data_IF_349514294503
#
_entry.id   IF_349514294503
#
_cell.length_a   1.000
_cell.length_b   1.000
_cell.length_c   1.000
_cell.angle_alpha   90.00
_cell.angle_beta   90.00
_cell.angle_gamma   90.00
#
_symmetry.space_group_name_H-M   'P 1'
#
loop_
_entity.id
_entity.type
_entity.pdbx_description
1 polymer ?
#
# COMPACT_ATOMS: atom_id res chain seq x y z
N UNK A 1 -41.79 22.75 -25.27
CA UNK A 1 -40.88 22.26 -24.89
C UNK A 1 -39.49 22.60 -24.45
N UNK A 2 -38.84 21.87 -22.89
CA UNK A 2 -37.53 22.69 -21.85
C UNK A 2 -37.00 21.31 -21.49
N UNK A 3 -35.75 21.76 -21.40
CA UNK A 3 -34.73 20.71 -20.78
C UNK A 3 -35.42 20.72 -19.01
N UNK A 4 -34.93 19.47 -18.43
CA UNK A 4 -35.75 19.94 -17.21
C UNK A 4 -34.06 18.70 -17.05
N UNK A 5 -33.86 18.83 -15.77
CA UNK A 5 -32.13 18.03 -15.53
C UNK A 5 -33.02 17.68 -14.11
N UNK A 6 -32.90 16.85 -13.58
CA UNK A 6 -33.06 16.17 -12.18
C UNK A 6 -32.21 14.71 -11.94
N UNK A 7 -32.24 15.00 -10.79
CA UNK A 7 -31.69 13.64 -9.64
C UNK A 7 -32.79 12.72 -9.44
N UNK A 8 -32.61 11.57 -9.78
CA UNK A 8 -33.65 10.42 -9.38
C UNK A 8 -32.54 9.05 -8.40
N UNK A 9 -33.21 9.06 -6.80
CA UNK A 9 -32.33 8.90 -5.94
C UNK A 9 -31.14 8.98 -5.48
N UNK A 10 -30.46 10.04 -5.59
CA UNK A 10 -29.28 10.98 -5.36
C UNK A 10 -28.34 10.50 -6.85
N UNK A 11 -28.90 9.72 -8.03
CA UNK A 11 -28.31 9.71 -8.96
C UNK A 11 -28.28 10.58 -10.19
N UNK A 12 -27.43 10.85 -11.21
CA UNK A 12 -27.89 12.04 -12.10
C UNK A 12 -26.70 13.24 -11.45
N UNK A 13 -26.97 14.08 -11.96
CA UNK A 13 -28.23 14.58 -12.88
C UNK A 13 -28.15 14.54 -14.18
N UNK A 14 -30.02 13.72 -14.55
CA UNK A 14 -30.27 13.57 -15.82
C UNK A 14 -30.86 14.65 -16.42
N UNK A 15 -30.82 14.52 -17.71
CA UNK A 15 -31.53 15.37 -18.95
C UNK A 15 -32.63 14.81 -19.51
N UNK A 16 -33.90 15.62 -19.29
CA UNK A 16 -34.74 15.29 -20.26
C UNK A 16 -35.36 15.94 -20.86
N UNK A 17 -35.88 16.00 -21.85
CA UNK A 17 -36.41 16.93 -23.24
C UNK A 17 -38.30 16.58 -22.74
N UNK A 18 -38.52 17.79 -22.13
CA UNK A 18 -39.95 17.83 -22.26
C UNK A 18 -40.94 18.12 -22.80
N UNK A 19 -41.87 17.60 -23.17
CA UNK A 19 -42.67 18.28 -24.32
C UNK A 19 -44.31 18.33 -24.03
N UNK A 20 -45.00 19.16 -23.68
CA UNK A 20 -46.37 19.25 -23.45
C UNK A 20 -47.28 19.44 -24.73
N UNK A 21 -48.66 18.74 -24.34
CA UNK A 21 -49.49 18.53 -25.22
C UNK A 21 -51.08 18.58 -24.62
N UNK A 22 -51.71 19.85 -24.64
CA UNK A 22 -52.34 19.62 -23.82
C UNK A 22 -52.12 19.72 -22.15
N UNK A 23 -52.99 18.39 -21.61
CA UNK A 23 -52.55 18.51 -19.90
C UNK A 23 -51.69 17.39 -19.54
N UNK A 24 -50.56 16.86 -20.96
CA UNK A 24 -50.53 15.43 -21.38
C UNK A 24 -48.78 16.09 -21.36
N UNK A 25 -47.60 15.46 -20.55
CA UNK A 25 -46.40 15.71 -20.70
C UNK A 25 -46.03 14.08 -21.40
N UNK A 26 -44.82 14.74 -22.35
CA UNK A 26 -44.10 13.97 -23.03
C UNK A 26 -42.71 13.70 -22.63
N UNK A 27 -41.96 12.61 -21.71
CA UNK A 27 -40.37 12.96 -20.88
C UNK A 27 -39.53 12.01 -21.80
N UNK A 28 -38.77 12.56 -22.80
CA UNK A 28 -37.71 11.75 -23.83
C UNK A 28 -36.11 11.75 -22.65
N UNK A 29 -35.85 11.12 -22.39
CA UNK A 29 -34.16 10.82 -22.07
C UNK A 29 -32.93 11.34 -23.02
N UNK A 30 -32.45 12.60 -22.62
CA UNK A 30 -31.39 12.49 -23.53
C UNK A 30 -30.07 11.91 -23.08
N UNK A 31 -29.65 11.98 -21.95
CA UNK A 31 -28.51 11.05 -21.19
C UNK A 31 -28.05 11.96 -20.02
N UNK A 32 -26.87 11.31 -19.10
CA UNK A 32 -26.66 12.41 -18.31
C UNK A 32 -25.97 14.14 -18.45
N UNK A 33 -26.58 14.96 -17.56
CA UNK A 33 -27.17 16.66 -18.03
C UNK A 33 -25.79 16.70 -18.69
N UNK A 34 -24.49 16.77 -17.80
CA UNK A 34 -23.03 16.89 -18.73
C UNK A 34 -22.55 15.97 -20.17
N UNK A 35 -23.27 15.32 -20.29
CA UNK A 35 -22.44 14.48 -21.24
C UNK A 35 -23.68 14.52 -22.33
N UNK A 36 -24.46 15.30 -22.28
CA UNK A 36 -25.62 15.17 -23.79
C UNK A 36 -24.70 15.81 -25.08
N UNK A 37 -25.01 15.66 -26.11
CA UNK A 37 -24.17 15.66 -26.94
C UNK A 37 -25.03 17.16 -27.69
N UNK A 38 -24.48 18.86 -27.87
CA UNK A 38 -24.91 19.86 -27.96
C UNK A 38 -25.34 19.46 -29.54
N UNK A 39 -25.24 18.57 -30.27
CA UNK A 39 -25.23 18.32 -31.88
C UNK A 39 -26.71 17.99 -32.14
N UNK A 40 -27.43 17.07 -30.73
CA UNK A 40 -28.60 16.32 -30.64
C UNK A 40 -29.58 17.67 -29.84
N UNK A 41 -28.87 18.81 -29.66
CA UNK A 41 -29.98 19.52 -29.30
C UNK A 41 -29.91 21.36 -29.66
N UNK A 42 -31.50 21.95 -29.61
CA UNK A 42 -31.83 22.85 -30.25
C UNK A 42 -30.73 24.12 -29.38
N UNK A 43 -30.75 25.34 -30.17
CA UNK A 43 -29.74 26.15 -29.60
C UNK A 43 -30.67 26.99 -28.11
N UNK A 44 -31.63 26.77 -28.53
CA UNK A 44 -32.76 27.02 -26.99
C UNK A 44 -32.23 26.03 -25.93
N UNK A 45 -32.28 24.73 -26.18
CA UNK A 45 -31.83 23.74 -25.16
C UNK A 45 -30.57 23.61 -24.50
N UNK A 46 -29.66 23.86 -25.58
CA UNK A 46 -28.81 24.62 -25.01
C UNK A 46 -28.33 25.14 -24.02
N UNK A 47 -28.93 26.38 -24.65
CA UNK A 47 -29.05 27.76 -23.67
C UNK A 47 -29.38 27.20 -22.29
N UNK A 48 -30.76 26.70 -22.39
CA UNK A 48 -31.25 25.88 -20.80
C UNK A 48 -30.25 25.12 -20.06
N UNK A 49 -29.71 24.23 -20.56
CA UNK A 49 -28.40 23.66 -19.91
C UNK A 49 -26.98 23.97 -19.49
N UNK A 50 -27.43 25.17 -20.04
CA UNK A 50 -25.80 26.33 -19.96
C UNK A 50 -26.26 27.39 -18.64
N UNK A 51 -27.64 27.77 -18.56
CA UNK A 51 -28.22 28.38 -17.49
C UNK A 51 -28.06 27.28 -16.11
N UNK A 52 -28.31 26.01 -16.44
CA UNK A 52 -27.97 24.82 -15.29
C UNK A 52 -26.79 24.79 -14.71
N UNK A 53 -25.23 24.94 -15.86
CA UNK A 53 -24.57 24.88 -15.25
C UNK A 53 -23.85 23.56 -16.08
N UNK A 54 -24.81 22.88 -16.85
CA UNK A 54 -24.39 21.81 -17.75
C UNK A 54 -23.30 21.82 -19.24
N UNK A 55 -24.24 22.26 -19.94
CA UNK A 55 -23.46 22.83 -21.27
C UNK A 55 -22.34 23.58 -21.55
N UNK A 56 -21.53 23.91 -20.15
CA UNK A 56 -20.47 24.34 -20.33
C UNK A 56 -19.31 23.07 -19.39
N UNK A 57 -19.76 22.03 -18.40
CA UNK A 57 -19.12 21.02 -17.90
C UNK A 57 -18.17 20.42 -19.55
N UNK A 58 -18.35 20.49 -20.26
CA UNK A 58 -17.02 20.04 -21.25
C UNK A 58 -16.01 20.98 -21.84
N UNK A 59 -16.18 22.38 -21.08
CA UNK A 59 -15.69 23.73 -20.98
C UNK A 59 -15.12 24.10 -19.94
N UNK A 60 -15.46 23.40 -18.88
CA UNK A 60 -14.72 23.82 -17.34
C UNK A 60 -12.95 22.49 -17.44
N UNK A 61 -12.25 23.38 -16.98
CA UNK A 61 -11.03 21.91 -16.89
C UNK A 61 -11.43 20.99 -15.36
N UNK A 62 -11.86 19.67 -15.84
CA UNK A 62 -11.91 18.60 -14.92
C UNK A 62 -10.64 17.89 -15.22
N UNK A 63 -10.50 17.76 -13.59
CA UNK A 63 -9.58 16.48 -13.54
C UNK A 63 -10.72 14.99 -12.81
N UNK A 64 -9.78 13.89 -13.36
CA UNK A 64 -10.40 12.85 -13.16
C UNK A 64 -9.36 11.60 -12.14
N UNK A 65 -9.68 11.02 -11.07
CA UNK A 65 -8.89 10.33 -10.00
C UNK A 65 -9.69 9.41 -10.01
N UNK A 66 -8.97 8.31 -10.28
CA UNK A 66 -9.17 6.66 -10.32
C UNK A 66 -8.98 6.27 -9.03
N UNK A 67 -9.84 5.39 -8.08
CA UNK A 67 -9.70 4.47 -7.11
C UNK A 67 -9.95 3.37 -7.28
N UNK A 68 -9.29 2.68 -6.01
CA UNK A 68 -9.81 1.28 -6.21
C UNK A 68 -10.90 0.93 -5.49
N UNK A 69 -11.58 1.37 -4.81
CA UNK A 69 -12.69 0.77 -4.48
C UNK A 69 -13.79 2.33 -4.50
N UNK A 70 -14.73 1.80 -4.99
CA UNK A 70 -16.28 2.65 -3.97
C UNK A 70 -16.31 3.22 -3.61
N UNK A 71 -16.09 2.40 -2.02
CA UNK A 71 -16.52 3.12 -0.80
C UNK A 71 -15.46 4.64 -0.46
N UNK A 72 -14.20 4.19 -0.69
CA UNK A 72 -13.35 5.01 -0.46
C UNK A 72 -14.05 6.78 -1.77
N UNK A 73 -14.00 6.36 -2.83
CA UNK A 73 -14.26 7.20 -3.99
C UNK A 73 -15.83 7.90 -3.40
N UNK A 74 -16.57 7.45 -2.59
CA UNK A 74 -17.84 7.95 -2.32
C UNK A 74 -17.29 8.94 -0.70
N UNK A 75 -16.49 8.67 -0.12
CA UNK A 75 -15.91 9.60 1.25
C UNK A 75 -14.99 10.37 0.57
N UNK A 76 -14.26 10.35 -0.22
CA UNK A 76 -13.25 11.26 -0.69
C UNK A 76 -14.88 12.39 -1.28
N UNK A 77 -15.56 11.91 -2.41
CA UNK A 77 -16.89 13.10 -2.38
C UNK A 77 -17.27 13.82 -1.67
N UNK A 78 -17.79 12.97 -0.29
CA UNK A 78 -18.60 13.91 0.83
C UNK A 78 -17.20 14.57 1.67
N UNK A 79 -16.18 14.22 1.48
CA UNK A 79 -15.10 15.29 2.04
C UNK A 79 -15.01 16.68 1.27
N UNK A 80 -15.01 16.53 0.24
CA UNK A 80 -14.64 17.70 -1.11
C UNK A 80 -15.91 18.25 -0.96
N UNK A 81 -17.07 17.99 -1.14
CA UNK A 81 -18.40 18.65 -1.30
C UNK A 81 -18.62 18.75 -2.80
N UNK A 82 -20.27 19.04 -2.61
CA UNK A 82 -20.69 19.07 -4.01
C UNK A 82 -20.17 20.20 -5.11
N UNK A 83 -19.56 20.94 -4.45
CA UNK A 83 -19.08 22.75 -4.90
C UNK A 83 -17.98 22.36 -6.28
N UNK A 84 -17.56 21.16 -5.66
CA UNK A 84 -15.79 20.79 -6.00
C UNK A 84 -15.98 19.83 -7.32
N UNK A 85 -17.00 19.07 -6.68
CA UNK A 85 -17.85 17.79 -8.21
C UNK A 85 -17.73 18.48 -9.12
N UNK A 86 -17.60 17.74 -10.37
CA UNK A 86 -17.76 18.37 -11.63
C UNK A 86 -19.31 18.04 -11.93
N UNK A 87 -20.29 18.37 -12.82
CA UNK A 87 -21.45 18.30 -12.83
C UNK A 87 -21.70 17.02 -13.52
N UNK A 88 -20.55 16.15 -14.12
CA UNK A 88 -21.02 14.82 -14.47
C UNK A 88 -20.47 13.90 -13.54
N UNK A 89 -19.62 14.62 -12.32
CA UNK A 89 -19.57 13.16 -11.71
C UNK A 89 -20.81 12.09 -11.52
N UNK A 90 -20.53 10.66 -10.98
CA UNK A 90 -20.87 9.87 -10.71
C UNK A 90 -20.06 9.18 -9.79
N UNK A 91 -21.49 8.91 -8.38
CA UNK A 91 -21.75 8.29 -7.54
C UNK A 91 -20.99 6.71 -7.32
N UNK A 92 -21.86 6.54 -8.65
CA UNK A 92 -21.73 4.85 -8.97
C UNK A 92 -20.07 4.19 -9.26
N UNK A 93 -19.24 4.92 -9.79
CA UNK A 93 -17.72 5.47 -10.62
C UNK A 93 -16.86 5.34 -9.56
N UNK A 94 -16.13 4.35 -9.68
CA UNK A 94 -15.04 4.74 -8.84
C UNK A 94 -13.88 5.60 -9.10
N UNK A 95 -14.22 6.78 -10.74
CA UNK A 95 -13.51 7.87 -10.86
C UNK A 95 -14.40 8.67 -10.02
N UNK A 96 -13.74 9.85 -9.78
CA UNK A 96 -13.85 11.21 -8.99
C UNK A 96 -13.99 11.91 -10.36
N UNK A 97 -14.78 13.09 -10.19
CA UNK A 97 -14.69 13.88 -11.57
C UNK A 97 -14.62 14.89 -10.90
N UNK A 98 -13.77 16.17 -10.50
CA UNK A 98 -14.08 17.20 -10.11
C UNK A 98 -13.59 18.46 -10.87
N UNK A 99 -13.92 19.45 -10.71
CA UNK A 99 -13.43 21.16 -11.28
C UNK A 99 -12.19 21.37 -10.72
N UNK A 100 -11.49 21.32 -11.77
CA UNK A 100 -9.82 21.43 -11.79
C UNK A 100 -9.64 22.73 -11.65
N UNK A 101 -10.24 23.79 -11.88
CA UNK A 101 -10.14 25.37 -11.80
C UNK A 101 -10.51 25.85 -10.59
N UNK A 102 -11.35 24.95 -9.90
CA UNK A 102 -11.98 25.53 -8.60
C UNK A 102 -11.19 25.00 -6.77
N UNK A 103 -10.50 23.60 -7.05
CA UNK A 103 -9.45 23.44 -6.87
C UNK A 103 -8.44 23.71 -6.07
N UNK A 104 -8.05 23.93 -4.70
CA UNK A 104 -7.06 24.62 -4.26
C UNK A 104 -5.50 23.28 -4.25
N UNK A 105 -4.44 24.07 -3.94
CA UNK A 105 -3.74 23.11 -3.60
C UNK A 105 -3.50 21.87 -2.70
N UNK A 106 -4.22 22.10 -1.58
CA UNK A 106 -4.08 21.17 -0.47
C UNK A 106 -5.38 20.60 -0.74
N UNK A 107 -6.57 20.72 -1.32
CA UNK A 107 -7.72 19.52 -1.85
C UNK A 107 -6.96 18.95 -3.28
N UNK A 108 -6.23 19.30 -3.80
CA UNK A 108 -5.85 18.57 -4.69
C UNK A 108 -4.65 17.55 -4.64
N UNK A 109 -4.16 17.79 -3.26
CA UNK A 109 -2.95 16.64 -3.02
C UNK A 109 -3.84 15.65 -2.44
N UNK A 110 -4.85 16.07 -1.34
CA UNK A 110 -5.99 14.99 -0.84
C UNK A 110 -5.97 14.15 -1.94
N UNK A 111 -7.17 14.53 -3.19
CA UNK A 111 -7.79 13.95 -3.81
C UNK A 111 -7.02 12.90 -4.29
N UNK A 112 -5.55 13.61 -5.21
CA UNK A 112 -4.13 12.35 -5.56
C UNK A 112 -3.83 11.41 -5.00
N UNK A 113 -3.82 11.92 -3.28
CA UNK A 113 -3.08 10.65 -2.82
C UNK A 113 -4.25 9.75 -2.01
N UNK A 114 -5.45 10.25 -1.92
CA UNK A 114 -6.18 9.33 -1.57
C UNK A 114 -6.72 8.43 -2.59
N UNK A 115 -6.55 8.67 -4.11
CA UNK A 115 -7.18 7.55 -5.57
C UNK A 115 -5.51 7.15 -5.33
N UNK A 116 -3.74 7.57 -5.05
CA UNK A 116 -2.90 6.48 -4.82
C UNK A 116 -3.14 5.61 -3.41
N UNK A 117 -3.38 5.76 -2.71
CA UNK A 117 -3.63 5.11 -1.29
C UNK A 117 -4.68 4.19 -1.76
N UNK A 118 -5.82 4.27 -2.09
CA UNK A 118 -7.18 3.41 -2.85
C UNK A 118 -6.31 2.11 -3.85
N UNK A 119 -5.28 3.06 -5.10
CA UNK A 119 -5.33 2.01 -5.72
C UNK A 119 -4.26 0.88 -5.70
N UNK A 120 -3.13 1.32 -4.12
CA UNK A 120 -2.53 0.50 -3.37
C UNK A 120 -2.78 -0.36 -2.94
N UNK A 121 -4.03 -0.30 -2.36
CA UNK A 121 -5.23 -1.34 -1.54
C UNK A 121 -5.64 -2.07 -2.47
N UNK A 122 -6.15 -1.94 -3.94
CA UNK A 122 -6.90 -2.79 -4.68
C UNK A 122 -5.86 -3.96 -5.32
N UNK A 123 -4.57 -2.96 -5.75
CA UNK A 123 -3.51 -3.94 -6.56
C UNK A 123 -3.02 -5.32 -5.51
N UNK A 124 -3.18 -5.29 -3.96
CA UNK A 124 -2.32 -6.03 -2.65
C UNK A 124 -3.76 -6.80 -3.04
N UNK A 125 -5.25 -6.41 -3.13
CA UNK A 125 -6.30 -7.67 -2.64
C UNK A 125 -6.26 -8.45 -3.90
N UNK A 126 -5.85 -8.20 -5.36
CA UNK A 126 -6.26 -8.99 -6.13
C UNK A 126 -5.12 -10.50 -6.36
N UNK A 127 -3.70 -10.09 -5.85
CA UNK A 127 -2.64 -10.86 -5.54
C UNK A 127 -3.87 -12.61 -4.46
N UNK A 128 -4.01 -13.24 -4.69
CA UNK A 128 -4.13 -14.59 -3.78
C UNK A 128 -3.20 -15.70 -3.75
N UNK A 129 -2.30 -15.78 -2.74
CA UNK A 129 -1.29 -16.72 -2.20
C UNK A 129 -2.22 -18.03 -2.30
N UNK A 130 -1.72 -19.12 -2.61
CA UNK A 130 -2.22 -20.28 -2.20
C UNK A 130 -1.92 -21.03 -0.42
N UNK A 131 -2.93 -21.25 -0.03
CA UNK A 131 -2.81 -21.25 1.30
C UNK A 131 -2.49 -23.54 1.10
N UNK A 132 -1.24 -23.58 1.78
CA UNK A 132 -0.71 -24.86 2.16
C UNK A 132 -1.74 -25.94 2.28
N UNK A 133 -1.43 -27.65 2.49
CA UNK A 133 -2.49 -27.79 3.71
C UNK A 133 -2.37 -27.92 5.06
N UNK A 134 -1.15 -27.23 5.56
CA UNK A 134 -1.03 -27.13 7.06
C UNK A 134 -1.79 -25.53 7.69
N UNK A 135 -1.26 -24.28 6.51
CA UNK A 135 -1.72 -23.67 6.63
C UNK A 135 -3.28 -23.34 6.79
N UNK A 136 -3.95 -23.82 5.64
CA UNK A 136 -5.31 -24.57 5.69
C UNK A 136 -6.32 -24.74 6.88
N UNK A 137 -5.28 -25.30 7.72
CA UNK A 137 -5.90 -26.52 8.95
C UNK A 137 -5.36 -25.40 10.13
N UNK A 138 -4.93 -24.23 9.67
CA UNK A 138 -5.09 -24.06 11.05
C UNK A 138 -5.77 -22.09 10.59
N UNK A 139 -6.28 -21.92 9.69
CA UNK A 139 -7.46 -21.00 8.96
C UNK A 139 -8.52 -21.24 9.60
N UNK A 140 -9.22 -20.52 10.17
CA UNK A 140 -10.89 -20.78 10.09
C UNK A 140 -11.56 -20.88 8.46
N UNK A 141 -11.89 -22.01 8.56
CA UNK A 141 -12.63 -22.57 7.34
C UNK A 141 -13.40 -20.89 6.54
N UNK A 142 -14.39 -20.43 7.40
CA UNK A 142 -14.78 -19.23 6.46
C UNK A 142 -14.27 -17.90 5.97
N UNK A 143 -12.71 -18.40 6.98
CA UNK A 143 -11.62 -17.11 6.50
C UNK A 143 -11.15 -17.04 5.04
N UNK A 144 -10.71 -18.77 4.34
CA UNK A 144 -9.83 -18.79 3.32
C UNK A 144 -9.69 -18.09 2.70
N UNK A 145 -10.56 -17.70 2.48
CA UNK A 145 -10.14 -16.38 1.22
C UNK A 145 -9.69 -15.08 1.91
N UNK A 146 -10.21 -14.39 2.75
CA UNK A 146 -9.59 -13.12 3.18
C UNK A 146 -8.34 -14.04 3.92
N UNK A 147 -7.75 -14.94 4.55
CA UNK A 147 -6.00 -15.40 4.53
C UNK A 147 -5.15 -15.91 3.45
N UNK A 148 -5.99 -16.18 2.21
CA UNK A 148 -5.30 -15.83 1.02
C UNK A 148 -4.66 -14.51 0.20
N UNK A 149 -5.76 -13.83 0.91
CA UNK A 149 -5.88 -12.82 0.21
C UNK A 149 -4.92 -11.91 1.04
N UNK A 150 -4.46 -11.74 2.57
CA UNK A 150 -3.32 -11.26 3.89
C UNK A 150 -2.40 -11.95 3.76
N UNK A 151 -2.35 -13.26 3.00
CA UNK A 151 -1.05 -13.84 2.71
C UNK A 151 -0.38 -13.56 1.88
N UNK A 152 -1.21 -12.99 0.37
CA UNK A 152 -0.40 -12.37 -0.45
C UNK A 152 0.17 -11.20 -0.45
N UNK A 153 -0.76 -10.63 0.12
CA UNK A 153 -0.56 -9.17 0.88
C UNK A 153 1.37 -8.88 1.45
N UNK A 154 0.94 -10.10 2.71
CA UNK A 154 2.71 -9.93 3.33
C UNK A 154 3.28 -10.40 2.74
N UNK A 155 3.34 -11.50 1.91
CA UNK A 155 4.30 -12.04 1.32
C UNK A 155 4.63 -10.91 0.00
N UNK A 156 4.04 -10.33 -0.64
CA UNK A 156 4.32 -9.46 -1.45
C UNK A 156 4.83 -8.22 -1.12
N UNK A 157 4.94 -7.33 0.67
CA UNK A 157 5.81 -7.16 1.27
C UNK A 157 6.55 -7.60 1.72
N UNK A 158 7.13 -8.76 1.61
CA UNK A 158 8.98 -9.55 1.97
C UNK A 158 8.41 -10.09 3.18
N UNK A 159 7.14 -10.39 4.11
CA UNK A 159 7.13 -10.93 5.17
C UNK A 159 7.07 -12.51 4.82
N UNK A 160 8.17 -13.23 5.30
CA UNK A 160 8.17 -14.99 4.76
C UNK A 160 6.96 -15.71 5.64
N UNK A 161 7.31 -15.05 7.35
CA UNK A 161 6.10 -16.17 8.51
C UNK A 161 4.58 -15.33 8.24
N UNK A 162 4.11 -14.98 7.61
CA UNK A 162 2.92 -14.54 6.82
C UNK A 162 1.79 -14.90 8.09
N UNK A 163 1.82 -16.17 9.15
CA UNK A 163 0.84 -16.54 9.87
C UNK A 163 1.35 -16.09 11.45
N UNK A 164 2.17 -15.46 11.58
CA UNK A 164 2.99 -14.73 12.98
C UNK A 164 1.75 -13.19 12.64
N UNK A 165 1.41 -12.65 12.00
CA UNK A 165 1.01 -11.74 11.24
C UNK A 165 -0.58 -11.05 10.56
N UNK A 166 -1.11 -12.48 10.60
CA UNK A 166 -2.34 -12.47 10.36
C UNK A 166 -3.86 -12.16 11.33
N UNK A 167 -4.41 -11.40 10.85
CA UNK A 167 -5.16 -11.09 11.80
C UNK A 167 -6.92 -11.36 11.22
N UNK A 168 -7.54 -12.11 11.79
CA UNK A 168 -8.88 -12.41 11.21
C UNK A 168 -10.07 -11.02 10.98
N UNK A 169 -9.84 -10.47 12.12
CA UNK A 169 -10.45 -8.99 11.72
C UNK A 169 -9.55 -8.00 11.85
N UNK A 170 -8.72 -7.73 11.09
CA UNK A 170 -8.53 -6.53 10.17
C UNK A 170 -8.64 -6.90 8.36
N UNK A 171 -9.22 -5.66 7.97
CA UNK A 171 -8.97 -6.13 6.93
C UNK A 171 -8.14 -6.48 5.68
N UNK A 172 -8.23 -6.88 4.75
CA UNK A 172 -6.51 -7.25 3.90
C UNK A 172 -5.92 -6.01 3.77
N UNK A 173 -6.58 -5.00 3.38
CA UNK A 173 -5.79 -3.22 3.55
C UNK A 173 -4.77 -3.09 4.63
N UNK A 174 -5.90 -3.13 6.13
CA UNK A 174 -5.54 -3.09 6.76
C UNK A 174 -3.71 -4.05 7.30
N UNK A 175 -3.70 -5.10 6.34
CA UNK A 175 -2.76 -5.84 6.57
C UNK A 175 -1.32 -5.40 5.89
N UNK A 176 -1.47 -4.31 5.31
CA UNK A 176 -0.23 -3.55 4.58
C UNK A 176 0.80 -2.79 5.54
N UNK A 177 -0.20 -2.09 6.69
CA UNK A 177 0.49 -1.59 7.66
C UNK A 177 0.92 -2.60 8.50
N UNK A 178 0.56 -3.61 8.58
CA UNK A 178 1.30 -4.84 9.75
C UNK A 178 2.32 -5.28 8.79
N UNK A 179 2.36 -5.24 7.64
CA UNK A 179 2.98 -6.22 6.82
C UNK A 179 4.89 -5.36 6.74
N UNK A 180 4.68 -3.62 6.60
CA UNK A 180 5.47 -2.61 7.12
C UNK A 180 5.60 -2.39 8.56
N UNK A 181 5.16 -2.94 9.29
CA UNK A 181 5.92 -3.05 10.87
C UNK A 181 6.19 -4.33 10.72
N UNK A 182 5.56 -5.52 10.04
CA UNK A 182 6.25 -6.59 10.66
C UNK A 182 7.87 -6.88 9.37
N UNK A 183 8.09 -6.03 8.68
CA UNK A 183 9.40 -5.77 7.89
C UNK A 183 10.15 -5.10 9.01
N UNK A 184 9.78 -3.95 9.32
CA UNK A 184 10.62 -3.33 10.25
C UNK A 184 11.31 -4.18 11.58
N UNK A 185 10.41 -5.24 12.28
CA UNK A 185 10.76 -6.17 12.97
C UNK A 185 11.74 -7.06 12.73
N UNK A 186 11.48 -7.73 11.94
CA UNK A 186 12.25 -9.02 11.25
C UNK A 186 13.83 -8.42 10.63
N UNK A 187 13.46 -7.04 10.03
CA UNK A 187 14.69 -6.65 9.40
C UNK A 187 15.62 -6.19 10.85
N UNK A 188 14.92 -5.54 11.71
CA UNK A 188 15.96 -5.37 13.47
C UNK A 188 16.40 -6.77 13.62
N UNK A 189 15.96 -8.49 13.72
CA UNK A 189 15.81 -9.30 14.31
C UNK A 189 16.74 -10.11 13.30
N UNK A 190 17.12 -9.48 12.52
CA UNK A 190 18.01 -10.30 11.13
C UNK A 190 19.02 -9.28 11.41
N UNK A 191 19.30 -8.30 11.63
CA UNK A 191 20.64 -6.87 12.25
C UNK A 191 21.34 -8.01 13.45
N UNK A 192 20.39 -8.08 14.55
CA UNK A 192 20.87 -8.56 15.73
C UNK A 192 21.70 -9.81 15.57
N UNK A 193 21.24 -10.81 14.67
CA UNK A 193 22.00 -12.37 14.35
C UNK A 193 23.16 -12.38 13.95
N UNK A 194 22.83 -11.19 12.75
CA UNK A 194 24.48 -11.15 11.88
C UNK A 194 25.14 -10.83 13.24
N UNK A 195 25.16 -9.55 13.77
CA UNK A 195 25.74 -9.01 14.61
C UNK A 195 26.88 -10.24 15.79
N UNK A 196 25.60 -10.39 16.21
CA UNK A 196 25.55 -11.92 16.94
C UNK A 196 26.68 -13.10 16.55
N UNK A 197 26.73 -13.45 15.21
CA UNK A 197 27.31 -14.08 14.43
C UNK A 197 28.64 -13.67 14.24
N UNK A 198 28.79 -12.58 13.65
CA UNK A 198 30.30 -12.23 13.40
C UNK A 198 31.01 -11.71 14.65
N UNK A 199 30.07 -11.42 16.05
CA UNK A 199 30.74 -11.20 17.29
C UNK A 199 31.31 -12.56 18.02
N UNK A 200 30.89 -13.75 17.39
CA UNK A 200 31.14 -14.96 17.51
C UNK A 200 32.54 -15.66 17.01
N UNK A 201 32.32 -15.33 15.20
CA UNK A 201 33.59 -15.40 14.76
C UNK A 201 35.27 -14.74 14.77
N UNK A 202 35.05 -13.26 15.22
CA UNK A 202 35.95 -12.23 15.39
C UNK A 202 36.10 -13.57 17.06
N UNK A 203 35.43 -13.39 18.18
CA UNK A 203 35.77 -14.30 19.14
C UNK A 203 36.84 -15.57 18.84
N UNK A 204 36.46 -16.26 18.36
CA UNK A 204 36.68 -17.29 17.53
C UNK A 204 38.12 -17.35 16.79
N UNK A 205 38.20 -16.44 15.97
CA UNK A 205 39.58 -15.99 15.64
C UNK A 205 40.95 -15.39 16.56
N UNK A 206 39.93 -15.11 17.37
CA UNK A 206 41.22 -14.01 18.39
C UNK A 206 42.12 -15.76 19.88
N UNK A 207 40.71 -16.46 19.66
CA UNK A 207 41.22 -17.46 20.69
C UNK A 207 42.40 -18.32 19.96
N UNK A 208 41.70 -18.44 18.27
CA UNK A 208 43.21 -19.37 17.40
C UNK A 208 44.53 -18.68 17.59
N UNK A 209 44.14 -17.30 17.24
CA UNK A 209 45.62 -16.35 16.85
C UNK A 209 46.47 -16.94 18.42
N UNK A 210 45.55 -16.52 19.30
CA UNK A 210 46.23 -16.45 20.93
C UNK A 210 46.70 -18.19 21.58
N UNK A 211 46.00 -18.92 20.73
CA UNK A 211 46.42 -20.54 20.96
C UNK A 211 47.36 -20.86 19.79
N UNK A 212 47.83 -20.17 18.49
CA UNK A 212 48.86 -20.09 17.83
C UNK A 212 50.19 -19.49 18.79
N UNK A 213 50.08 -18.55 18.90
CA UNK A 213 51.03 -17.43 19.32
C UNK A 213 51.52 -18.78 20.53
N UNK A 214 50.81 -19.21 21.40
CA UNK A 214 51.32 -19.72 22.95
C UNK A 214 52.10 -21.28 22.17
N UNK A 215 51.61 -21.51 21.18
CA UNK A 215 52.24 -22.93 20.04
C UNK A 215 53.62 -22.83 20.06
N UNK A 216 53.43 -21.60 19.33
CA UNK A 216 55.19 -20.92 18.43
C UNK A 216 55.97 -20.84 19.58
N UNK A 217 55.73 -20.31 20.86
CA UNK A 217 56.23 -19.39 22.00
C UNK A 217 57.08 -20.81 22.35
N UNK A 218 55.92 -21.83 23.00
CA UNK A 218 56.05 -23.35 23.68
C UNK A 218 56.93 -24.08 22.86
N UNK A 219 57.48 -24.25 21.18
CA UNK A 219 58.15 -24.38 20.04
C UNK A 219 59.63 -23.75 20.22
N UNK A 220 59.24 -22.60 20.33
CA UNK A 220 61.08 -21.83 20.22
C UNK A 220 61.40 -21.98 21.74
N UNK A 221 60.85 -21.95 22.95
CA UNK A 221 61.39 -22.74 24.50
C UNK A 221 61.61 -24.24 24.39
N UNK A 222 61.23 -25.05 23.20
CA UNK A 222 61.56 -26.28 23.31
C UNK A 222 63.05 -26.40 22.33
N UNK A 223 63.21 -25.68 21.84
CA UNK A 223 64.42 -25.23 21.02
C UNK A 223 65.45 -24.75 21.33
N UNK A 224 65.14 -23.65 23.06
CA UNK A 224 66.38 -23.81 23.71
C UNK A 224 66.52 -21.94 23.43
N UNK A 225 64.94 -21.17 23.18
CA UNK A 225 65.12 -19.81 23.13
C UNK A 225 64.54 -19.60 24.58
N UNK A 226 65.60 -18.88 25.56
CA UNK A 226 65.58 -18.50 26.84
C UNK A 226 64.74 -17.19 26.81
N UNK A 227 64.70 -16.45 25.65
CA UNK A 227 63.17 -15.13 25.88
C UNK A 227 61.82 -16.20 25.75
N UNK A 228 61.88 -16.96 24.88
CA UNK A 228 60.68 -17.62 24.55
C UNK A 228 60.14 -18.36 26.18
N UNK A 229 60.57 -19.15 26.40
CA UNK A 229 61.09 -19.52 27.96
C UNK A 229 59.96 -19.04 29.17
N UNK A 230 60.70 -17.50 28.91
CA UNK A 230 60.36 -16.82 29.94
C UNK A 230 59.06 -16.20 29.31
N UNK A 231 58.46 -15.59 27.83
CA UNK A 231 57.36 -15.06 27.46
C UNK A 231 56.10 -16.36 28.02
N UNK A 232 56.39 -17.37 28.17
CA UNK A 232 55.43 -18.73 28.61
C UNK A 232 55.18 -18.58 29.72
N UNK A 233 56.17 -18.70 30.97
CA UNK A 233 56.23 -18.38 32.47
C UNK A 233 54.96 -16.50 32.97
N UNK A 234 55.26 -15.77 31.77
CA UNK A 234 54.73 -14.36 31.89
C UNK A 234 53.16 -14.37 31.85
N UNK A 235 53.10 -15.46 30.31
CA UNK A 235 51.65 -15.93 30.14
C UNK A 235 50.78 -16.82 30.96
N UNK A 236 51.16 -17.59 32.13
CA UNK A 236 50.85 -18.45 33.00
C UNK A 236 50.68 -19.97 32.40
N UNK A 237 51.43 -20.15 31.24
CA UNK A 237 51.49 -21.60 30.84
C UNK A 237 52.32 -22.54 31.48
N UNK A 238 51.83 -23.52 31.34
CA UNK A 238 53.19 -24.43 31.30
C UNK A 238 54.61 -24.93 30.95
N UNK A 239 55.53 -25.01 31.08
CA UNK A 239 56.57 -25.54 30.37
C UNK A 239 56.65 -26.41 29.89
N UNK A 240 56.91 -26.48 28.76
CA UNK A 240 57.42 -28.34 28.03
C UNK A 240 58.34 -29.11 28.21
N UNK A 241 57.94 -30.28 28.50
CA UNK A 241 58.59 -31.53 29.52
C UNK A 241 60.12 -31.69 28.94
N UNK A 242 61.11 -31.02 27.46
CA UNK A 242 61.90 -30.92 27.44
C UNK A 242 63.14 -30.08 27.93
N UNK A 243 62.40 -29.65 28.91
CA UNK A 243 63.39 -27.82 28.68
C UNK A 243 64.32 -28.64 30.38
N UNK A 244 65.46 -29.06 30.05
CA UNK A 244 66.15 -29.69 31.52
C UNK A 244 66.54 -28.05 31.77
N UNK A 245 66.61 -27.53 33.29
CA UNK A 245 67.17 -26.36 33.76
C UNK A 245 68.14 -26.41 34.32
#
# INVERSE_FOLDING_TARGET
>A
MTIITKQINGHGPYAYRVTWTGDDHHWEYLGPAGKVDPADLTDRETAQLRAEGFALARFRETSEEEFGDLETANAVRDELGDDLLAPTDDRRDTVVEVLDDELDADERAYLEGAAAESQVRETYQHGQAELTRAERRDVDPDNIMHARSAKAILQGEGVDDWRAYYDPELTPSEHVDVAEQARRDEAGARADRDAARDTRQAASQFAAAQGARANHVREACRDGEMEACRELQEMGEPLPDSVEV
#
